data_IF_099282467851
#
_entry.id   IF_099282467851
#
_cell.length_a   1.000
_cell.length_b   1.000
_cell.length_c   1.000
_cell.angle_alpha   90.00
_cell.angle_beta   90.00
_cell.angle_gamma   90.00
#
_symmetry.space_group_name_H-M   'P 1'
#
loop_
_entity.id
_entity.type
_entity.pdbx_description
1 polymer ?
#
# COMPACT_ATOMS: atom_id res chain seq x y z
N UNK A 1 13.15 -40.95 63.20
CA UNK A 1 12.18 -41.74 62.72
C UNK A 1 10.94 -40.66 62.83
N UNK A 2 10.07 -41.45 61.19
CA UNK A 2 9.09 -41.18 60.42
C UNK A 2 8.80 -39.51 59.94
N UNK A 3 8.38 -39.72 58.93
CA UNK A 3 7.21 -39.44 58.17
C UNK A 3 7.66 -37.25 58.32
N UNK A 4 7.90 -37.21 56.89
CA UNK A 4 7.20 -36.34 56.01
C UNK A 4 8.28 -36.41 54.26
N UNK A 5 7.56 -37.63 53.86
CA UNK A 5 7.56 -37.62 52.25
C UNK A 5 7.10 -37.60 51.61
N UNK A 6 6.39 -37.05 50.38
CA UNK A 6 5.33 -37.57 49.62
C UNK A 6 3.87 -36.67 49.60
N UNK A 7 3.96 -35.36 49.09
CA UNK A 7 2.91 -35.05 48.62
C UNK A 7 2.84 -33.72 47.68
N UNK A 8 2.52 -33.94 46.46
CA UNK A 8 2.31 -32.37 45.39
C UNK A 8 3.83 -32.64 44.54
N UNK A 9 3.74 -33.48 43.37
CA UNK A 9 4.58 -33.18 42.02
C UNK A 9 4.22 -33.74 41.00
N UNK A 10 2.45 -33.47 41.06
CA UNK A 10 1.86 -33.98 39.96
C UNK A 10 1.07 -32.95 38.92
N UNK A 11 1.01 -32.04 39.18
CA UNK A 11 -0.05 -30.63 38.96
C UNK A 11 0.60 -29.74 37.72
N UNK A 12 1.59 -30.20 37.45
CA UNK A 12 2.15 -28.39 36.74
C UNK A 12 2.43 -28.75 35.03
N UNK A 13 2.45 -29.91 34.50
CA UNK A 13 2.72 -30.71 33.67
C UNK A 13 2.01 -30.48 32.26
N UNK A 14 0.67 -30.24 32.05
CA UNK A 14 -0.82 -30.61 31.25
C UNK A 14 -1.59 -29.52 30.86
N UNK A 15 -1.10 -27.94 30.65
CA UNK A 15 -1.94 -27.08 30.61
C UNK A 15 -1.47 -26.12 29.50
N UNK A 16 -0.01 -26.68 28.75
CA UNK A 16 0.30 -25.82 27.70
C UNK A 16 0.22 -26.17 26.66
N UNK A 17 -0.50 -27.47 26.38
CA UNK A 17 -0.94 -28.32 24.92
C UNK A 17 -2.38 -27.71 24.84
N UNK A 18 -2.40 -26.15 24.43
CA UNK A 18 -4.18 -25.80 24.72
C UNK A 18 -3.97 -26.26 22.95
N UNK A 19 -5.09 -26.95 23.02
CA UNK A 19 -5.72 -27.62 21.57
C UNK A 19 -6.45 -26.62 20.82
N UNK A 20 -5.09 -25.66 20.29
CA UNK A 20 -5.06 -24.43 19.05
C UNK A 20 -5.22 -25.22 18.16
N UNK A 21 -6.29 -26.08 18.00
CA UNK A 21 -6.51 -26.38 16.04
C UNK A 21 -6.48 -24.81 15.42
N UNK A 22 -5.29 -24.63 14.82
CA UNK A 22 -4.68 -23.49 14.16
C UNK A 22 -6.11 -22.76 13.54
N UNK A 23 -6.82 -22.12 14.13
CA UNK A 23 -7.51 -21.13 13.26
C UNK A 23 -6.76 -20.35 12.64
N UNK A 24 -6.44 -20.53 11.04
CA UNK A 24 -5.53 -19.45 10.35
C UNK A 24 -6.16 -18.55 10.61
N UNK A 25 -5.28 -17.50 11.07
CA UNK A 25 -5.74 -16.35 11.18
C UNK A 25 -5.94 -15.61 10.03
N UNK A 26 -6.52 -15.04 9.22
CA UNK A 26 -7.39 -14.91 7.96
C UNK A 26 -6.20 -13.36 7.92
N UNK A 27 -5.69 -12.64 8.93
CA UNK A 27 -4.64 -11.74 9.13
C UNK A 27 -3.49 -12.01 8.07
N UNK A 28 -3.40 -13.26 8.02
CA UNK A 28 -1.56 -13.54 7.23
C UNK A 28 -1.90 -14.10 5.98
N UNK A 29 -2.79 -13.90 5.44
CA UNK A 29 -3.07 -13.96 4.18
C UNK A 29 -2.89 -12.73 3.16
N UNK A 30 -2.67 -11.49 4.11
CA UNK A 30 -2.15 -10.12 3.72
C UNK A 30 -0.89 -10.17 4.01
N UNK A 31 0.04 -10.59 5.11
CA UNK A 31 1.50 -10.56 5.33
C UNK A 31 2.37 -11.09 4.24
N UNK A 32 2.97 -10.20 3.45
CA UNK A 32 4.26 -10.66 2.77
C UNK A 32 5.15 -11.63 3.42
N UNK A 33 5.76 -11.39 4.95
CA UNK A 33 5.93 -12.37 5.53
C UNK A 33 5.38 -13.33 5.91
N UNK A 34 4.18 -14.11 5.79
CA UNK A 34 3.40 -14.97 6.15
C UNK A 34 3.55 -16.00 5.07
N UNK A 35 3.79 -15.49 3.67
CA UNK A 35 3.94 -15.98 2.48
C UNK A 35 5.15 -16.33 2.11
N UNK A 36 6.56 -15.75 3.07
CA UNK A 36 7.43 -15.95 2.77
C UNK A 36 8.19 -16.75 4.08
N UNK A 37 7.48 -16.99 4.70
CA UNK A 37 8.08 -17.48 6.06
C UNK A 37 8.42 -19.01 5.69
N UNK A 38 10.35 -19.05 6.04
CA UNK A 38 11.27 -20.25 5.70
C UNK A 38 10.97 -21.29 6.79
N UNK A 39 10.27 -20.60 7.97
CA UNK A 39 9.86 -21.95 9.16
C UNK A 39 8.77 -23.25 8.41
N UNK A 40 8.40 -22.43 7.44
CA UNK A 40 7.21 -23.82 6.92
C UNK A 40 8.14 -24.67 6.16
N UNK A 41 8.99 -24.80 5.27
CA UNK A 41 9.86 -25.46 4.84
C UNK A 41 9.86 -26.88 5.70
N UNK A 42 10.60 -26.46 7.33
CA UNK A 42 10.36 -27.59 8.31
C UNK A 42 9.61 -28.39 8.65
N UNK A 43 8.49 -27.88 7.43
CA UNK A 43 6.52 -28.98 8.18
C UNK A 43 6.64 -29.91 7.23
N UNK A 44 6.42 -31.09 6.89
CA UNK A 44 6.49 -31.98 6.17
C UNK A 44 5.02 -31.70 5.27
N UNK A 45 4.95 -31.82 3.81
CA UNK A 45 3.57 -31.89 3.56
C UNK A 45 2.61 -32.45 3.98
N UNK A 46 1.48 -32.53 4.32
CA UNK A 46 0.42 -33.31 4.67
C UNK A 46 0.01 -34.02 3.07
N UNK A 47 0.07 -35.59 3.47
CA UNK A 47 -0.24 -36.30 2.21
C UNK A 47 -1.38 -36.24 1.36
N UNK A 48 -2.02 -35.18 1.98
CA UNK A 48 -3.38 -35.12 1.09
C UNK A 48 -3.16 -33.74 0.08
N UNK A 49 -1.82 -33.24 0.05
CA UNK A 49 -1.52 -32.60 -1.12
C UNK A 49 -1.83 -33.40 -2.48
N UNK A 50 -1.49 -34.61 -1.98
CA UNK A 50 -1.57 -35.34 -3.22
C UNK A 50 -2.57 -35.32 -3.96
N UNK A 51 -3.77 -34.70 -3.19
CA UNK A 51 -5.47 -34.71 -4.06
C UNK A 51 -4.86 -33.38 -4.80
N UNK A 52 -4.34 -32.24 -4.45
CA UNK A 52 -4.23 -31.15 -4.80
C UNK A 52 -3.69 -31.50 -6.76
N UNK A 53 -2.30 -32.32 -6.84
CA UNK A 53 -1.58 -32.61 -8.05
C UNK A 53 -2.68 -33.32 -8.87
N UNK A 54 -3.19 -34.46 -8.44
CA UNK A 54 -4.57 -35.21 -9.11
C UNK A 54 -5.48 -34.80 -9.46
N UNK A 55 -5.95 -33.50 -8.98
CA UNK A 55 -7.03 -32.69 -8.94
C UNK A 55 -6.72 -31.17 -10.33
N UNK A 56 -5.48 -30.93 -10.18
CA UNK A 56 -5.01 -30.37 -11.32
C UNK A 56 -4.56 -31.03 -12.32
N UNK A 57 -4.19 -32.47 -12.36
CA UNK A 57 -3.46 -32.76 -13.46
C UNK A 57 -4.81 -33.22 -14.35
N UNK A 58 -6.24 -33.40 -13.63
CA UNK A 58 -7.25 -34.07 -14.07
C UNK A 58 -7.76 -32.43 -14.93
N UNK A 59 -7.62 -31.49 -13.82
CA UNK A 59 -7.78 -29.84 -14.44
C UNK A 59 -7.44 -29.63 -16.07
N UNK A 60 -6.09 -30.11 -15.81
CA UNK A 60 -5.27 -30.06 -17.42
C UNK A 60 -5.76 -30.68 -18.78
N UNK A 61 -6.59 -32.25 -18.09
CA UNK A 61 -6.47 -32.88 -19.07
C UNK A 61 -8.15 -32.74 -19.27
N UNK A 62 -9.21 -32.22 -18.88
CA UNK A 62 -10.49 -31.72 -19.12
C UNK A 62 -10.34 -30.26 -19.36
N UNK A 63 -9.36 -29.70 -19.44
CA UNK A 63 -9.26 -28.51 -20.10
C UNK A 63 -8.70 -28.74 -21.78
N UNK A 64 -7.97 -29.65 -21.93
CA UNK A 64 -7.62 -30.01 -23.63
C UNK A 64 -8.78 -30.57 -23.75
N UNK A 65 -9.74 -31.08 -23.54
CA UNK A 65 -10.35 -32.21 -24.01
C UNK A 65 -11.58 -31.57 -24.31
N UNK A 66 -11.78 -30.20 -23.59
CA UNK A 66 -12.98 -29.46 -23.96
C UNK A 66 -12.32 -28.25 -24.39
N UNK A 67 -10.92 -28.15 -25.37
CA UNK A 67 -10.82 -27.20 -26.07
C UNK A 67 -11.52 -26.49 -27.41
N UNK A 68 -12.21 -27.33 -27.95
CA UNK A 68 -13.71 -26.65 -28.68
C UNK A 68 -14.94 -26.41 -28.33
N UNK A 69 -14.81 -26.35 -26.99
CA UNK A 69 -16.34 -26.30 -26.92
C UNK A 69 -16.00 -24.90 -25.55
N UNK A 70 -14.75 -24.79 -25.67
CA UNK A 70 -14.40 -23.23 -25.02
C UNK A 70 -13.39 -22.64 -25.98
N UNK A 71 -14.00 -21.15 -25.08
CA UNK A 71 -12.97 -20.05 -25.69
C UNK A 71 -11.19 -20.42 -25.43
N UNK A 72 -10.95 -20.08 -26.40
CA UNK A 72 -9.15 -20.70 -26.31
C UNK A 72 -8.58 -19.61 -24.71
N UNK A 73 -9.09 -18.41 -24.74
CA UNK A 73 -8.44 -17.68 -23.69
C UNK A 73 -9.14 -18.69 -21.99
N UNK A 74 -10.44 -19.05 -22.24
CA UNK A 74 -10.98 -19.86 -21.13
C UNK A 74 -10.51 -20.91 -20.64
N UNK A 75 -9.88 -21.87 -21.82
CA UNK A 75 -9.18 -22.99 -21.84
C UNK A 75 -7.45 -22.84 -21.53
N UNK A 76 -6.84 -21.63 -21.76
CA UNK A 76 -5.08 -21.36 -21.90
C UNK A 76 -5.09 -21.02 -20.27
N UNK A 77 -6.40 -20.20 -19.97
CA UNK A 77 -6.54 -19.69 -18.19
C UNK A 77 -6.73 -21.16 -17.54
N UNK A 78 -7.32 -22.11 -17.45
CA UNK A 78 -7.75 -23.06 -17.08
C UNK A 78 -6.82 -23.82 -16.70
N UNK A 79 -6.40 -24.39 -18.25
CA UNK A 79 -4.82 -25.12 -17.91
C UNK A 79 -3.56 -24.83 -17.55
N UNK A 80 -3.64 -23.50 -17.31
CA UNK A 80 -2.28 -22.80 -16.67
C UNK A 80 -2.59 -22.78 -15.02
N UNK A 81 -3.99 -22.01 -14.92
CA UNK A 81 -4.29 -22.63 -13.42
C UNK A 81 -4.18 -24.11 -12.75
N UNK A 82 -4.60 -24.90 -13.67
CA UNK A 82 -4.03 -25.96 -13.16
C UNK A 82 -2.89 -26.56 -13.26
N UNK A 83 -2.25 -25.90 -13.80
CA UNK A 83 -0.58 -26.86 -13.90
C UNK A 83 -0.24 -26.02 -12.90
N UNK A 84 -0.51 -24.57 -12.60
CA UNK A 84 0.51 -23.92 -11.55
C UNK A 84 0.45 -24.88 -10.46
N UNK A 85 -1.01 -24.85 -9.97
CA UNK A 85 -1.78 -25.76 -8.93
C UNK A 85 -0.63 -27.23 -8.64
N UNK A 86 -0.96 -27.83 -9.55
CA UNK A 86 -0.04 -28.73 -9.86
C UNK A 86 1.64 -28.77 -9.59
N UNK A 87 2.50 -27.63 -9.86
CA UNK A 87 3.31 -27.72 -9.98
C UNK A 87 3.94 -27.41 -8.33
N UNK A 88 2.50 -26.41 -8.03
CA UNK A 88 3.67 -25.89 -6.73
C UNK A 88 3.13 -26.70 -5.48
N UNK A 89 2.04 -27.49 -6.13
CA UNK A 89 1.50 -28.90 -4.62
C UNK A 89 2.89 -29.77 -5.10
N UNK A 90 3.41 -29.92 -6.00
CA UNK A 90 4.58 -30.81 -5.48
C UNK A 90 5.58 -30.74 -5.63
N UNK A 91 6.20 -28.84 -6.16
CA UNK A 91 6.68 -28.15 -4.99
C UNK A 91 7.19 -28.28 -3.75
N UNK A 92 6.32 -28.57 -3.01
CA UNK A 92 6.17 -28.40 -1.90
C UNK A 92 6.12 -29.95 -1.31
N UNK A 93 5.49 -30.81 -2.08
CA UNK A 93 5.84 -32.54 -1.33
C UNK A 93 7.03 -33.16 -1.56
N UNK A 94 7.81 -32.39 -2.67
CA UNK A 94 9.36 -32.45 -2.85
C UNK A 94 10.47 -31.60 -2.40
N UNK A 95 9.61 -30.93 -1.51
CA UNK A 95 10.43 -29.61 -0.79
C UNK A 95 11.53 -29.05 -1.47
N UNK A 96 11.03 -28.16 -2.77
CA UNK A 96 11.39 -27.53 -3.94
C UNK A 96 11.56 -26.08 -3.11
N UNK A 97 12.42 -25.21 -2.82
CA UNK A 97 12.17 -24.22 -2.15
C UNK A 97 11.35 -23.19 -2.58
N UNK A 98 11.42 -22.87 -4.38
CA UNK A 98 10.89 -22.01 -5.04
C UNK A 98 9.38 -22.01 -4.83
N UNK A 99 9.05 -23.44 -5.72
CA UNK A 99 7.51 -23.45 -6.06
C UNK A 99 6.80 -24.12 -4.27
N UNK A 100 7.25 -24.94 -3.72
CA UNK A 100 6.55 -24.97 -2.12
C UNK A 100 6.43 -24.20 -1.58
N UNK A 101 7.29 -23.01 -1.47
CA UNK A 101 6.52 -21.52 -0.67
C UNK A 101 5.15 -21.09 -0.82
N UNK A 102 4.38 -20.70 -0.18
CA UNK A 102 3.15 -20.26 -0.31
C UNK A 102 2.73 -19.00 -1.17
N UNK A 103 3.93 -18.54 -1.36
CA UNK A 103 4.13 -17.53 -2.62
C UNK A 103 4.06 -18.37 -3.86
N UNK A 104 4.06 -19.50 -4.08
CA UNK A 104 3.94 -20.12 -5.51
C UNK A 104 2.60 -20.04 -5.73
N UNK A 105 1.76 -20.40 -4.97
CA UNK A 105 0.01 -20.23 -4.89
C UNK A 105 -0.26 -18.79 -5.27
N UNK A 106 0.41 -17.75 -4.92
CA UNK A 106 -0.11 -16.21 -5.05
C UNK A 106 0.52 -16.04 -6.51
N UNK A 107 1.49 -16.74 -6.94
CA UNK A 107 1.67 -16.24 -8.49
C UNK A 107 0.70 -17.79 -8.99
N UNK A 108 0.56 -18.59 -8.82
CA UNK A 108 -0.20 -19.54 -9.48
C UNK A 108 -1.26 -18.56 -9.38
N UNK A 109 -2.09 -17.77 -8.63
CA UNK A 109 -3.03 -17.26 -9.22
C UNK A 109 -3.02 -16.36 -10.05
N UNK A 110 -2.04 -15.19 -9.48
CA UNK A 110 -1.63 -13.96 -10.59
C UNK A 110 -1.77 -14.03 -12.04
N UNK A 111 -0.51 -15.45 -12.69
CA UNK A 111 -0.80 -15.83 -13.72
C UNK A 111 -1.95 -16.29 -14.19
N UNK A 112 -3.05 -16.94 -13.89
CA UNK A 112 -3.84 -17.91 -14.02
C UNK A 112 -4.86 -16.49 -14.38
N UNK A 113 -4.97 -15.75 -12.85
CA UNK A 113 -5.85 -14.39 -13.61
C UNK A 113 -5.51 -13.29 -14.68
N UNK A 114 -4.37 -13.40 -14.92
CA UNK A 114 -4.15 -12.20 -15.92
C UNK A 114 -5.02 -12.36 -17.14
N UNK A 115 -4.70 -13.16 -18.21
CA UNK A 115 -5.46 -13.47 -19.40
C UNK A 115 -6.80 -13.64 -19.44
N UNK A 116 -7.51 -13.86 -18.33
CA UNK A 116 -8.61 -13.88 -17.50
C UNK A 116 -9.52 -12.16 -17.83
N UNK A 117 -8.74 -11.48 -17.26
CA UNK A 117 -8.20 -9.95 -16.90
C UNK A 117 -8.10 -9.46 -18.21
N UNK A 118 -7.49 -9.71 -18.85
CA UNK A 118 -6.75 -8.75 -20.26
C UNK A 118 -7.82 -9.15 -21.61
N UNK A 119 -8.37 -10.61 -21.35
CA UNK A 119 -9.98 -10.92 -22.23
C UNK A 119 -11.08 -9.59 -21.82
N UNK A 120 -11.27 -9.80 -20.69
CA UNK A 120 -12.41 -8.94 -20.07
C UNK A 120 -12.19 -7.83 -20.31
N UNK A 121 -10.70 -7.10 -20.34
CA UNK A 121 -10.25 -5.67 -20.24
C UNK A 121 -10.49 -5.32 -22.03
N UNK A 122 -9.98 -6.62 -23.06
CA UNK A 122 -10.61 -6.05 -24.57
C UNK A 122 -11.35 -6.08 -25.23
N UNK A 123 -12.43 -6.97 -24.15
CA UNK A 123 -13.88 -7.17 -24.92
C UNK A 123 -14.50 -5.72 -24.18
N UNK A 124 -13.98 -5.59 -23.24
CA UNK A 124 -14.91 -4.02 -22.57
C UNK A 124 -14.11 -3.00 -23.42
N UNK A 125 -13.33 -3.03 -24.18
CA UNK A 125 -12.53 -1.68 -24.80
C UNK A 125 -13.18 -1.76 -26.28
N UNK A 126 -13.13 -2.98 -27.01
CA UNK A 126 -13.65 -3.46 -28.49
C UNK A 126 -15.04 -2.99 -28.47
N UNK A 127 -15.95 -2.96 -27.40
CA UNK A 127 -17.34 -2.88 -27.45
C UNK A 127 -17.98 -1.75 -26.80
N UNK A 128 -16.56 -0.70 -26.46
CA UNK A 128 -16.75 0.91 -26.27
C UNK A 128 -17.03 1.27 -24.72
N UNK A 129 -17.14 -0.28 -24.10
CA UNK A 129 -17.52 0.36 -22.02
C UNK A 129 -16.40 0.91 -21.66
N UNK A 130 -15.41 0.32 -22.15
CA UNK A 130 -13.84 1.23 -21.47
C UNK A 130 -13.90 3.01 -21.93
N UNK A 131 -14.12 3.15 -23.23
CA UNK A 131 -14.34 4.31 -23.60
C UNK A 131 -15.61 4.80 -23.00
N UNK A 132 -16.50 4.47 -23.01
CA UNK A 132 -18.14 5.23 -22.43
C UNK A 132 -16.94 5.12 -20.88
N UNK A 133 -16.74 4.42 -20.22
CA UNK A 133 -16.38 4.31 -18.57
C UNK A 133 -15.24 5.27 -18.03
N UNK A 134 -14.55 5.02 -19.20
CA UNK A 134 -13.49 6.70 -19.11
C UNK A 134 -13.75 7.96 -19.86
N UNK A 135 -15.11 7.64 -20.40
CA UNK A 135 -15.71 9.28 -21.00
C UNK A 135 -16.38 9.85 -20.12
N UNK A 136 -17.16 9.18 -19.16
CA UNK A 136 -18.01 9.32 -17.97
C UNK A 136 -17.01 9.77 -16.46
N UNK A 137 -15.93 8.95 -16.57
CA UNK A 137 -14.39 9.20 -15.76
C UNK A 137 -14.21 10.62 -16.12
N UNK A 138 -13.96 10.84 -17.15
CA UNK A 138 -13.28 12.18 -18.10
C UNK A 138 -14.25 13.12 -17.87
N UNK A 139 -15.53 12.98 -17.31
CA UNK A 139 -16.52 14.04 -18.35
C UNK A 139 -16.64 14.43 -19.41
N UNK A 140 -15.77 13.53 -20.17
CA UNK A 140 -16.18 13.65 -21.97
C UNK A 140 -17.33 13.60 -22.15
N UNK A 141 -18.04 14.37 -22.82
CA UNK A 141 -19.52 14.26 -23.72
C UNK A 141 -19.34 12.85 -24.53
N UNK A 142 -19.87 11.67 -24.53
CA UNK A 142 -19.87 10.72 -25.58
C UNK A 142 -19.97 11.39 -26.98
N UNK A 143 -19.06 11.06 -27.47
CA UNK A 143 -18.85 11.12 -29.29
C UNK A 143 -19.68 10.05 -29.58
N UNK A 144 -20.37 9.69 -29.71
CA UNK A 144 -21.46 8.68 -30.35
C UNK A 144 -21.81 8.99 -31.84
N UNK A 145 -21.57 8.36 -32.65
CA UNK A 145 -21.43 8.61 -34.31
C UNK A 145 -20.52 9.36 -35.34
N UNK A 146 -20.71 8.61 -36.44
CA UNK A 146 -20.44 9.04 -37.64
C UNK A 146 -20.47 10.36 -38.06
N UNK A 147 -21.28 11.31 -37.18
CA UNK A 147 -21.41 12.48 -37.57
C UNK A 147 -20.35 14.23 -36.32
N UNK A 148 -19.38 13.37 -36.42
CA UNK A 148 -18.15 13.94 -35.37
C UNK A 148 -18.02 15.55 -35.84
N UNK A 149 -18.04 16.17 -36.88
CA UNK A 149 -18.47 17.47 -37.34
C UNK A 149 -19.38 17.97 -36.99
N UNK A 150 -20.54 17.48 -36.27
CA UNK A 150 -21.53 17.85 -36.08
C UNK A 150 -22.39 17.99 -34.54
N UNK A 151 -21.67 17.69 -34.12
CA UNK A 151 -22.19 17.86 -32.20
C UNK A 151 -20.92 18.21 -31.22
N UNK A 152 -20.28 19.97 -32.46
CA UNK A 152 -19.77 20.50 -31.08
C UNK A 152 -20.78 21.60 -30.55
N UNK A 153 -21.30 21.31 -29.56
CA UNK A 153 -22.48 21.45 -28.94
C UNK A 153 -23.91 20.71 -27.90
N UNK A 154 -23.18 19.31 -27.57
CA UNK A 154 -24.02 18.66 -26.46
C UNK A 154 -23.70 19.27 -24.89
N UNK A 155 -24.35 20.08 -24.78
CA UNK A 155 -23.92 21.09 -23.65
C UNK A 155 -24.61 19.85 -22.26
N UNK A 156 -23.80 19.50 -21.08
CA UNK A 156 -25.17 18.88 -20.00
C UNK A 156 -25.87 19.35 -19.46
N UNK A 157 -26.66 19.26 -18.67
CA UNK A 157 -27.97 19.70 -18.08
C UNK A 157 -27.36 20.17 -16.96
N UNK A 158 -27.51 21.16 -16.78
CA UNK A 158 -26.76 22.03 -15.22
C UNK A 158 -26.97 20.96 -13.86
N UNK A 159 -28.12 20.45 -14.12
CA UNK A 159 -28.26 19.12 -13.22
C UNK A 159 -27.45 18.38 -12.89
N UNK A 160 -27.04 17.87 -14.15
CA UNK A 160 -25.64 16.53 -14.12
C UNK A 160 -24.55 16.93 -13.35
N UNK A 161 -23.98 18.47 -14.09
CA UNK A 161 -22.62 19.31 -13.55
C UNK A 161 -23.20 19.43 -12.33
N UNK A 162 -24.05 20.35 -11.36
CA UNK A 162 -24.26 20.24 -9.84
C UNK A 162 -24.24 18.91 -9.42
N UNK A 163 -24.77 17.75 -9.92
CA UNK A 163 -24.52 16.65 -9.31
C UNK A 163 -23.12 15.83 -8.88
N UNK A 164 -22.37 16.30 -10.20
CA UNK A 164 -20.83 16.15 -10.22
C UNK A 164 -20.31 16.80 -9.16
N UNK A 165 -20.29 17.93 -8.93
CA UNK A 165 -19.56 18.85 -8.18
C UNK A 165 -20.30 18.59 -6.89
N UNK A 166 -21.69 18.17 -6.70
CA UNK A 166 -21.42 17.32 -4.98
C UNK A 166 -21.06 16.24 -5.02
N UNK A 167 -20.75 15.12 -5.96
CA UNK A 167 -20.31 13.83 -6.00
C UNK A 167 -18.43 14.50 -5.63
N UNK A 168 -18.08 15.51 -6.02
CA UNK A 168 -16.48 15.61 -5.98
C UNK A 168 -16.26 15.92 -4.51
N UNK A 169 -17.11 17.27 -4.72
CA UNK A 169 -17.33 17.62 -2.63
C UNK A 169 -17.51 16.67 -1.60
N UNK A 170 -18.71 15.45 -1.73
CA UNK A 170 -18.68 14.62 -0.67
C UNK A 170 -17.22 13.86 -0.52
N UNK A 171 -16.64 13.13 -1.86
CA UNK A 171 -15.83 12.56 -2.06
C UNK A 171 -14.31 13.57 -1.35
N UNK A 172 -14.22 14.93 -1.50
CA UNK A 172 -13.50 15.87 -0.94
C UNK A 172 -13.61 16.03 0.64
N UNK A 173 -14.99 15.84 0.92
CA UNK A 173 -15.50 16.03 2.45
C UNK A 173 -14.92 14.67 3.35
N UNK A 174 -15.19 13.60 2.46
CA UNK A 174 -14.85 12.09 3.07
C UNK A 174 -13.00 11.90 3.39
N UNK A 175 -12.72 12.65 2.29
CA UNK A 175 -11.01 12.77 2.50
C UNK A 175 -10.57 13.77 3.76
N UNK A 176 -11.51 15.23 4.02
CA UNK A 176 -10.81 16.02 5.24
C UNK A 176 -11.79 15.22 6.27
N UNK A 177 -12.27 14.75 6.03
CA UNK A 177 -13.50 13.62 7.92
C UNK A 177 -11.90 12.64 7.87
N UNK A 178 -11.97 11.73 6.94
CA UNK A 178 -10.78 11.12 7.32
C UNK A 178 -9.37 11.55 7.71
N UNK A 179 -8.90 12.71 7.41
CA UNK A 179 -7.17 13.38 7.84
C UNK A 179 -7.49 14.17 8.89
N UNK A 180 -9.00 14.31 9.09
CA UNK A 180 -9.04 14.94 10.14
C UNK A 180 -8.99 16.80 9.83
N UNK A 181 -9.08 17.04 8.77
CA UNK A 181 -9.07 18.40 8.28
C UNK A 181 -10.69 19.32 8.19
N UNK A 182 -10.04 20.42 8.07
CA UNK A 182 -11.64 21.09 8.60
C UNK A 182 -11.99 21.21 7.25
N UNK A 183 -13.65 21.24 7.39
CA UNK A 183 -13.99 20.74 6.39
C UNK A 183 -14.18 21.93 5.16
N UNK A 184 -14.21 22.97 5.45
CA UNK A 184 -13.58 24.10 4.51
C UNK A 184 -12.60 23.99 3.69
N UNK A 185 -11.74 23.09 3.88
CA UNK A 185 -10.47 22.39 3.20
C UNK A 185 -11.22 21.84 1.75
N UNK A 186 -12.01 20.59 1.98
CA UNK A 186 -12.63 20.50 0.68
C UNK A 186 -13.30 21.30 -0.08
N UNK A 187 -13.63 22.65 0.31
CA UNK A 187 -14.23 23.79 -0.80
C UNK A 187 -13.11 24.32 -1.47
N UNK A 188 -12.18 24.66 -0.22
CA UNK A 188 -10.97 25.49 -1.13
C UNK A 188 -10.32 25.07 -2.16
N UNK A 189 -9.76 23.25 -2.03
CA UNK A 189 -9.58 22.83 -2.87
C UNK A 189 -10.34 22.40 -4.08
N UNK A 190 -11.68 22.08 -4.02
CA UNK A 190 -12.31 22.09 -4.77
C UNK A 190 -12.18 23.13 -5.58
N UNK A 191 -12.50 24.45 -5.34
CA UNK A 191 -12.81 26.07 -5.73
C UNK A 191 -11.15 25.81 -6.67
N UNK A 192 -10.00 25.74 -5.73
CA UNK A 192 -8.67 25.76 -6.94
C UNK A 192 -8.56 25.19 -7.52
N UNK A 193 -8.77 23.67 -7.83
CA UNK A 193 -8.57 22.51 -8.60
C UNK A 193 -10.01 22.82 -10.12
N UNK A 194 -10.90 23.70 -9.83
CA UNK A 194 -12.06 24.02 -10.79
C UNK A 194 -11.39 26.54 -11.22
N UNK A 195 -10.19 26.29 -10.56
CA UNK A 195 -9.72 27.68 -10.91
C UNK A 195 -9.48 27.99 -12.40
N UNK A 196 -9.02 27.06 -13.24
CA UNK A 196 -9.47 27.60 -14.84
C UNK A 196 -10.20 27.71 -15.04
N UNK A 197 -11.87 26.72 -14.73
CA UNK A 197 -13.00 26.94 -15.76
C UNK A 197 -13.80 27.66 -14.70
N UNK A 198 -13.39 28.62 -13.43
CA UNK A 198 -13.93 30.02 -13.40
C UNK A 198 -13.14 31.13 -13.96
N UNK A 199 -11.79 31.21 -13.86
CA UNK A 199 -10.72 32.07 -15.08
C UNK A 199 -11.83 32.23 -16.58
N UNK A 200 -12.33 31.13 -16.85
CA UNK A 200 -12.91 31.12 -17.89
C UNK A 200 -14.38 31.87 -18.23
N UNK A 201 -15.23 31.82 -17.01
CA UNK A 201 -16.13 33.19 -16.95
C UNK A 201 -15.77 34.25 -17.41
N UNK A 202 -14.49 35.22 -16.64
CA UNK A 202 -14.81 36.42 -17.47
C UNK A 202 -14.06 36.29 -18.87
N UNK A 203 -14.69 35.58 -19.65
CA UNK A 203 -14.26 35.70 -21.24
C UNK A 203 -15.83 34.90 -21.41
N UNK A 204 -16.25 35.38 -22.82
CA UNK A 204 -17.45 35.22 -23.31
C UNK A 204 -18.24 33.52 -23.34
N UNK A 205 -19.54 34.18 -22.97
CA UNK A 205 -20.49 32.63 -22.72
C UNK A 205 -20.84 31.84 -23.65
N UNK A 206 -20.00 31.66 -24.50
CA UNK A 206 -20.64 30.59 -25.64
C UNK A 206 -20.90 29.40 -25.36
N UNK A 207 -19.49 28.83 -25.32
CA UNK A 207 -19.36 27.52 -26.20
C UNK A 207 -19.08 26.76 -25.42
N UNK A 208 -18.15 26.51 -24.15
CA UNK A 208 -17.77 25.47 -23.57
C UNK A 208 -17.86 25.04 -21.85
N UNK A 209 -19.29 24.74 -21.30
CA UNK A 209 -19.62 24.34 -20.62
C UNK A 209 -18.88 22.92 -20.25
N UNK A 210 -18.79 21.91 -20.78
CA UNK A 210 -18.40 20.49 -21.12
C UNK A 210 -16.99 20.28 -20.65
N UNK A 211 -15.92 21.37 -21.22
CA UNK A 211 -14.49 20.69 -21.06
C UNK A 211 -14.05 20.96 -19.68
N UNK A 212 -14.87 22.16 -18.71
CA UNK A 212 -14.88 22.04 -17.77
C UNK A 212 -14.67 21.15 -16.40
N UNK A 213 -15.51 20.25 -16.20
CA UNK A 213 -15.49 18.45 -15.42
C UNK A 213 -14.89 17.97 -15.84
N UNK A 214 -14.11 17.87 -17.18
CA UNK A 214 -13.45 16.83 -17.34
C UNK A 214 -11.78 17.07 -16.79
N UNK A 215 -11.34 18.58 -16.36
CA UNK A 215 -10.51 18.69 -15.86
C UNK A 215 -10.56 17.89 -14.20
N UNK A 216 -11.36 17.95 -13.47
CA UNK A 216 -11.91 17.23 -12.70
C UNK A 216 -11.59 15.55 -12.08
N UNK A 217 -11.70 15.14 -12.95
CA UNK A 217 -11.26 13.58 -13.48
C UNK A 217 -10.13 13.09 -12.69
N UNK A 218 -8.99 13.53 -12.60
CA UNK A 218 -7.84 13.14 -11.60
C UNK A 218 -8.17 12.54 -10.23
N UNK A 219 -9.12 13.54 -9.77
CA UNK A 219 -9.51 13.40 -8.43
C UNK A 219 -10.48 12.09 -7.98
N UNK A 220 -10.70 11.57 -9.42
CA UNK A 220 -11.11 10.08 -8.70
C UNK A 220 -9.87 9.23 -8.25
N UNK A 221 -8.92 9.79 -8.88
CA UNK A 221 -7.46 8.58 -8.48
C UNK A 221 -7.78 8.71 -6.88
N UNK A 222 -7.72 10.04 -6.39
CA UNK A 222 -7.86 10.19 -4.58
C UNK A 222 -8.66 9.28 -4.03
N UNK A 223 -9.82 9.72 -4.65
CA UNK A 223 -11.13 8.57 -4.35
C UNK A 223 -11.26 7.26 -4.10
N UNK A 224 -10.63 6.68 -5.14
CA UNK A 224 -10.18 5.40 -5.29
C UNK A 224 -8.97 4.76 -4.18
N UNK A 225 -7.98 5.66 -3.39
CA UNK A 225 -7.00 5.31 -3.08
C UNK A 225 -7.57 5.55 -1.36
N UNK A 226 -8.92 6.38 -1.26
CA UNK A 226 -9.77 6.38 0.20
C UNK A 226 -10.14 4.89 0.10
N UNK A 227 -10.90 4.67 -0.72
CA UNK A 227 -12.09 3.31 -1.29
C UNK A 227 -10.68 2.07 -1.19
N UNK A 228 -9.69 2.20 -1.59
CA UNK A 228 -8.67 1.09 -1.22
C UNK A 228 -7.99 0.93 0.83
N UNK A 229 -7.58 2.03 1.08
CA UNK A 229 -7.52 2.08 2.35
C UNK A 229 -8.33 1.92 3.17
N UNK A 230 -9.51 2.44 3.05
CA UNK A 230 -10.94 2.00 4.10
C UNK A 230 -10.87 0.21 3.65
N UNK A 231 -11.01 -0.07 2.54
CA UNK A 231 -10.99 -1.48 2.13
C UNK A 231 -9.81 -2.13 2.76
N UNK A 232 -8.92 -2.01 2.58
CA UNK A 232 -7.56 -2.88 3.26
C UNK A 232 -7.59 -2.91 4.79
N UNK A 233 -7.79 -1.29 5.80
CA UNK A 233 -7.78 -1.16 6.41
C UNK A 233 -8.86 -1.74 7.27
N UNK A 234 -9.88 -1.69 6.79
CA UNK A 234 -11.40 -2.46 7.70
C UNK A 234 -10.98 -3.90 7.36
N UNK A 235 -10.39 -4.51 6.41
CA UNK A 235 -10.28 -5.94 6.13
C UNK A 235 -9.24 -6.12 7.38
N UNK A 236 -7.96 -5.36 7.12
CA UNK A 236 -7.24 -5.84 8.57
C UNK A 236 -7.56 -5.47 10.09
N UNK A 237 -8.14 -4.61 9.85
CA UNK A 237 -9.11 -4.28 11.55
C UNK A 237 -9.90 -6.07 11.78
N UNK A 238 -10.26 -6.33 10.61
CA UNK A 238 -11.70 -7.65 10.74
C UNK A 238 -10.37 -9.06 11.14
N UNK A 239 -9.56 -9.03 10.55
CA UNK A 239 -8.20 -9.94 10.21
C UNK A 239 -7.43 -9.97 11.88
N UNK A 240 -6.90 -8.71 11.92
CA UNK A 240 -5.59 -8.74 12.41
C UNK A 240 -5.96 -8.05 14.49
N UNK A 241 -7.46 -7.23 13.92
CA UNK A 241 -7.61 -6.03 15.22
C UNK A 241 -6.82 -4.91 15.03
N UNK A 242 -6.20 -4.80 13.80
CA UNK A 242 -5.63 -3.44 13.44
C UNK A 242 -6.18 -2.86 12.13
N UNK A 243 -6.76 -1.77 12.42
CA UNK A 243 -7.00 -0.91 11.02
C UNK A 243 -5.48 0.26 10.79
N UNK A 244 -4.31 -0.61 9.67
CA UNK A 244 -3.44 -0.49 9.37
C UNK A 244 -3.33 -1.01 7.89
N UNK A 245 -2.91 -0.22 6.85
CA UNK A 245 -2.72 -0.29 5.52
C UNK A 245 -1.22 -1.10 5.75
N UNK A 246 -0.92 -2.35 5.44
CA UNK A 246 0.11 -2.72 5.55
C UNK A 246 1.52 -2.29 4.73
N UNK A 247 3.05 -2.28 5.39
CA UNK A 247 4.09 -1.42 4.73
C UNK A 247 3.99 -2.91 3.33
N UNK A 248 4.89 -1.95 2.35
CA UNK A 248 5.09 -1.11 1.86
C UNK A 248 3.80 0.35 1.60
N UNK A 249 2.71 -0.40 1.29
CA UNK A 249 1.68 0.28 0.53
C UNK A 249 1.05 1.23 1.88
N UNK A 250 1.55 1.41 2.60
CA UNK A 250 1.12 2.48 3.28
C UNK A 250 1.61 4.39 3.06
N UNK A 251 3.02 4.16 2.16
CA UNK A 251 3.74 5.50 1.32
C UNK A 251 2.62 5.50 0.03
N UNK A 252 2.35 4.76 -0.73
CA UNK A 252 2.00 4.79 -2.09
C UNK A 252 0.73 5.21 -1.69
N UNK A 253 -0.34 4.70 -0.71
CA UNK A 253 -1.11 4.88 -0.47
C UNK A 253 -1.38 6.16 0.44
N UNK A 254 -0.42 6.92 0.41
CA UNK A 254 -0.50 8.30 1.01
C UNK A 254 -1.73 9.43 0.78
N UNK A 255 -2.48 9.25 1.47
CA UNK A 255 -3.88 10.05 0.43
C UNK A 255 -3.51 11.54 0.54
N UNK A 256 -2.91 12.01 1.38
CA UNK A 256 -2.45 13.50 1.14
C UNK A 256 -1.25 13.70 0.02
N UNK A 257 -0.32 12.93 -0.53
CA UNK A 257 0.61 12.82 -1.42
C UNK A 257 -0.22 12.68 -2.95
N UNK A 258 -1.27 11.69 -2.83
CA UNK A 258 -2.23 11.60 -3.91
C UNK A 258 -3.46 13.02 -4.52
N UNK A 259 -3.72 13.70 -3.18
CA UNK A 259 -4.28 14.47 -3.07
C UNK A 259 -3.17 15.80 -3.89
N UNK A 260 -2.50 16.56 -3.40
CA UNK A 260 -1.68 16.94 -4.20
C UNK A 260 -1.42 16.69 -5.52
N UNK A 261 -0.71 15.34 -5.73
CA UNK A 261 -0.85 15.10 -7.34
C UNK A 261 -1.60 15.24 -8.02
N UNK A 262 -3.27 15.09 -7.53
CA UNK A 262 -4.20 14.52 -8.45
C UNK A 262 -5.19 16.24 -8.70
N UNK A 263 -5.20 17.41 -7.90
CA UNK A 263 -5.45 18.39 -7.65
C UNK A 263 -4.30 19.53 -8.83
N UNK A 264 -2.84 18.91 -8.69
CA UNK A 264 -2.13 19.97 -9.37
C UNK A 264 -2.24 19.35 -11.05
N UNK A 265 -2.44 18.08 -11.27
CA UNK A 265 -2.77 17.67 -12.18
C UNK A 265 -4.28 18.22 -12.78
N UNK A 266 -5.35 18.23 -12.06
CA UNK A 266 -6.73 19.04 -12.80
C UNK A 266 -6.37 20.30 -12.68
N UNK A 267 -5.52 21.19 -12.24
CA UNK A 267 -5.47 22.64 -12.41
C UNK A 267 -4.38 22.57 -13.71
N UNK A 268 -3.51 21.71 -14.34
CA UNK A 268 -2.77 21.54 -15.28
C UNK A 268 -3.63 21.11 -16.60
N UNK A 269 -4.66 19.97 -16.50
CA UNK A 269 -5.04 19.92 -17.37
C UNK A 269 -5.99 21.01 -17.63
N UNK A 270 -6.77 21.45 -16.07
CA UNK A 270 -7.85 22.55 -16.82
C UNK A 270 -7.01 23.85 -17.49
N UNK A 271 -6.10 24.08 -16.90
CA UNK A 271 -4.99 25.31 -17.72
C UNK A 271 -5.00 24.89 -19.51
N UNK A 272 -4.48 23.60 -19.74
CA UNK A 272 -4.35 23.08 -21.10
C UNK A 272 -5.30 23.19 -21.86
N UNK A 273 -6.51 22.69 -21.21
CA UNK A 273 -7.93 22.83 -22.03
C UNK A 273 -7.91 24.37 -22.53
N UNK A 274 -7.65 25.23 -21.07
CA UNK A 274 -8.16 26.71 -21.87
C UNK A 274 -7.29 27.58 -22.80
N UNK A 275 -6.07 27.05 -22.86
CA UNK A 275 -4.74 27.51 -23.87
C UNK A 275 -4.98 26.50 -25.28
N UNK A 276 -5.33 25.24 -25.27
CA UNK A 276 -5.73 24.64 -26.25
C UNK A 276 -6.61 25.36 -27.31
N UNK A 277 -7.78 25.85 -27.00
CA UNK A 277 -8.62 26.47 -27.68
C UNK A 277 -8.46 28.03 -27.85
N UNK A 278 -7.31 28.96 -26.82
CA UNK A 278 -7.41 30.31 -27.44
C UNK A 278 -5.90 29.84 -28.93
N UNK A 279 -5.45 28.95 -29.05
CA UNK A 279 -4.26 28.94 -29.80
C UNK A 279 -4.19 27.86 -30.59
N UNK A 280 -5.65 27.31 -31.33
CA UNK A 280 -5.55 25.83 -31.62
C UNK A 280 -4.44 25.60 -33.29
N UNK A 281 -4.02 26.71 -33.29
CA UNK A 281 -3.16 26.06 -34.63
C UNK A 281 -1.51 26.29 -34.24
N UNK A 282 -1.23 27.21 -33.12
CA UNK A 282 -0.06 27.56 -32.67
C UNK A 282 0.92 26.53 -31.18
N UNK A 283 1.47 25.63 -31.76
CA UNK A 283 1.73 24.44 -31.02
C UNK A 283 2.71 25.13 -30.04
N UNK A 284 3.32 25.96 -29.51
CA UNK A 284 4.02 26.82 -28.51
C UNK A 284 2.92 26.68 -26.99
N UNK A 285 2.27 25.98 -27.00
CA UNK A 285 1.84 25.93 -25.39
C UNK A 285 2.08 24.57 -25.25
N UNK A 286 2.32 23.42 -26.32
CA UNK A 286 2.21 21.95 -25.87
C UNK A 286 4.10 21.88 -25.01
N UNK A 287 4.94 23.26 -25.98
CA UNK A 287 6.40 23.00 -25.46
C UNK A 287 6.30 24.05 -24.35
N UNK A 288 5.78 24.65 -24.02
CA UNK A 288 5.61 25.69 -22.46
C UNK A 288 4.71 24.66 -21.16
N UNK A 289 3.69 23.49 -21.40
CA UNK A 289 3.41 22.95 -20.78
C UNK A 289 4.51 21.93 -20.27
N UNK A 290 5.12 21.48 -21.30
CA UNK A 290 5.99 20.15 -21.03
C UNK A 290 7.37 21.33 -20.51
N UNK A 291 7.35 21.86 -20.57
CA UNK A 291 8.80 22.84 -20.14
C UNK A 291 8.48 22.74 -18.68
N UNK A 292 7.32 23.54 -18.28
CA UNK A 292 7.01 24.02 -17.24
C UNK A 292 6.64 22.37 -16.19
N UNK A 293 6.24 20.93 -16.88
CA UNK A 293 6.59 20.23 -16.39
C UNK A 293 7.73 19.21 -16.13
N UNK A 294 8.79 19.73 -16.62
CA UNK A 294 9.87 19.28 -16.40
C UNK A 294 10.87 20.26 -15.28
N UNK A 295 10.44 21.44 -15.30
CA UNK A 295 10.98 22.64 -14.51
C UNK A 295 10.20 21.76 -12.84
N UNK A 296 8.54 21.67 -12.74
CA UNK A 296 8.63 21.05 -11.54
C UNK A 296 8.74 19.80 -11.17
N UNK A 297 9.00 18.94 -12.09
CA UNK A 297 9.58 17.66 -11.79
C UNK A 297 11.13 17.86 -11.32
N UNK A 298 11.96 18.14 -11.89
CA UNK A 298 13.19 18.86 -11.10
C UNK A 298 13.22 19.95 -9.80
N UNK A 299 12.18 20.84 -9.91
CA UNK A 299 11.72 21.62 -8.55
C UNK A 299 11.43 20.37 -7.57
N UNK A 300 10.95 19.37 -7.72
CA UNK A 300 10.69 18.71 -6.79
C UNK A 300 11.58 17.50 -6.57
N UNK A 301 12.70 17.23 -7.55
CA UNK A 301 13.49 16.08 -7.61
C UNK A 301 15.07 17.19 -6.98
N UNK A 302 15.06 18.32 -7.07
CA UNK A 302 16.05 19.14 -6.14
C UNK A 302 15.62 19.23 -4.77
N UNK A 303 14.22 19.48 -4.49
CA UNK A 303 13.56 19.16 -2.67
C UNK A 303 13.92 18.02 -2.30
N UNK A 304 13.50 16.86 -3.12
CA UNK A 304 13.72 15.53 -2.43
C UNK A 304 15.75 15.24 -2.07
N UNK A 305 16.49 15.50 -2.96
CA UNK A 305 17.78 15.50 -2.47
C UNK A 305 17.97 16.80 -1.64
N UNK A 306 17.62 18.05 -1.35
CA UNK A 306 18.19 18.65 -0.19
C UNK A 306 17.34 17.92 1.29
N UNK A 307 16.11 17.87 1.06
CA UNK A 307 15.23 17.29 2.30
C UNK A 307 15.71 16.15 2.67
N UNK A 308 15.89 15.11 1.86
CA UNK A 308 16.38 13.93 2.41
C UNK A 308 17.58 13.98 2.21
N UNK A 309 18.53 14.61 1.49
CA UNK A 309 19.89 14.45 1.91
C UNK A 309 20.88 15.48 3.06
N UNK A 310 20.08 16.35 3.12
CA UNK A 310 20.27 17.27 4.16
C UNK A 310 19.87 17.27 5.69
N UNK A 311 19.26 16.55 5.91
CA UNK A 311 18.90 15.30 6.66
C UNK A 311 19.11 13.95 6.76
N UNK A 312 20.74 13.98 6.22
CA UNK A 312 21.59 12.82 6.68
C UNK A 312 21.15 11.85 7.78
N UNK A 313 21.05 10.77 7.62
CA UNK A 313 20.45 9.92 8.67
C UNK A 313 20.63 10.62 10.51
N UNK A 314 19.56 11.43 10.59
CA UNK A 314 19.23 12.12 12.01
C UNK A 314 19.78 10.96 12.63
N UNK A 315 19.97 10.82 13.62
CA UNK A 315 20.48 10.04 14.76
C UNK A 315 19.55 9.16 14.88
N UNK A 316 18.32 9.39 14.70
CA UNK A 316 16.64 8.70 15.13
C UNK A 316 16.38 7.19 14.16
N UNK A 317 17.07 7.30 13.28
CA UNK A 317 17.12 5.86 12.52
C UNK A 317 17.79 4.82 13.70
N UNK A 318 16.83 3.55 14.02
CA UNK A 318 18.10 2.85 15.51
C UNK A 318 18.45 1.92 14.34
N UNK A 319 18.83 1.80 13.22
CA UNK A 319 20.29 1.21 12.50
C UNK A 319 21.79 1.92 12.91
N UNK A 320 21.72 3.70 12.84
CA UNK A 320 22.81 4.46 12.74
C UNK A 320 22.84 4.28 14.39
N UNK A 321 21.67 3.97 15.38
CA UNK A 321 22.49 4.02 16.93
C UNK A 321 23.45 2.62 16.54
N UNK A 322 22.86 1.54 16.53
CA UNK A 322 23.21 0.43 16.95
C UNK A 322 24.83 0.29 15.87
N UNK A 323 24.58 0.94 14.80
CA UNK A 323 26.03 0.85 14.07
C UNK A 323 27.34 1.64 14.71
N UNK A 324 26.48 2.96 14.87
CA UNK A 324 27.60 3.56 15.91
C UNK A 324 27.81 2.95 17.40
N UNK A 325 27.17 2.08 18.10
CA UNK A 325 27.28 1.20 18.89
C UNK A 325 28.41 0.03 18.49
N UNK A 326 28.66 -0.42 17.73
CA UNK A 326 29.25 -1.44 16.90
C UNK A 326 30.84 -0.39 16.38
N UNK A 327 30.31 0.30 16.39
CA UNK A 327 32.00 0.76 15.78
C UNK A 327 32.69 1.82 17.30
N UNK A 328 31.96 2.44 18.02
CA UNK A 328 32.39 2.42 19.43
C UNK A 328 33.01 1.43 19.52
N UNK A 329 32.11 0.16 19.97
CA UNK A 329 32.91 -1.03 20.69
C UNK A 329 34.21 -1.70 20.12
N UNK A 330 34.07 -1.48 18.73
CA UNK A 330 35.30 -1.75 17.97
C UNK A 330 36.17 -1.00 17.33
N UNK A 331 36.48 -0.05 17.30
CA UNK A 331 37.10 1.06 16.75
C UNK A 331 36.93 2.00 18.03
N UNK A 332 36.57 2.01 18.86
CA UNK A 332 36.72 3.17 20.18
C UNK A 332 36.32 4.77 19.85
N UNK A 333 35.72 4.94 18.31
CA UNK A 333 35.48 6.35 17.80
C UNK A 333 33.93 5.78 17.52
N UNK A 334 32.77 6.95 17.35
CA UNK A 334 31.29 6.98 16.74
C UNK A 334 31.12 7.36 15.10
N UNK A 335 32.69 7.71 14.80
CA UNK A 335 32.54 8.18 13.19
C UNK A 335 33.16 6.86 12.45
N UNK A 336 32.40 7.22 11.10
CA UNK A 336 32.60 5.85 10.13
C UNK A 336 33.33 6.57 8.98
N UNK A 337 34.14 6.11 8.93
CA UNK A 337 34.75 6.40 7.54
C UNK A 337 34.05 6.23 6.00
N UNK A 338 33.14 7.11 5.14
CA UNK A 338 32.48 7.36 4.33
C UNK A 338 32.63 5.72 3.19
N UNK A 339 33.74 5.48 3.00
CA UNK A 339 34.58 4.23 2.79
C UNK A 339 33.84 2.47 2.96
N UNK A 340 33.76 2.86 4.16
CA UNK A 340 33.42 1.31 5.22
C UNK A 340 31.92 1.33 4.90
N UNK A 341 31.26 2.22 4.79
CA UNK A 341 29.69 2.24 4.63
C UNK A 341 29.62 1.35 2.98
N UNK A 342 30.30 2.02 1.76
CA UNK A 342 29.90 1.38 1.23
C UNK A 342 30.20 -0.23 0.78
N UNK A 343 31.16 -0.35 1.68
CA UNK A 343 32.19 -1.84 1.72
C UNK A 343 30.89 -3.13 2.57
N UNK A 344 30.35 -2.27 3.62
CA UNK A 344 29.20 -2.75 4.50
C UNK A 344 27.82 -3.50 3.94
N UNK A 345 27.18 -2.77 3.06
CA UNK A 345 25.97 -2.42 2.05
C UNK A 345 26.01 -3.90 1.18
N UNK A 346 27.41 -4.17 0.65
CA UNK A 346 27.61 -4.76 0.11
C UNK A 346 28.11 -6.10 0.56
N UNK A 347 28.84 -6.05 1.80
CA UNK A 347 28.74 -7.40 2.55
C UNK A 347 27.73 -7.71 3.06
N UNK A 348 26.51 -6.87 3.58
CA UNK A 348 24.87 -7.63 4.11
C UNK A 348 24.26 -8.03 3.05
N UNK A 349 24.46 -7.61 1.60
CA UNK A 349 23.76 -7.86 0.35
C UNK A 349 24.04 -9.54 -0.03
N UNK A 350 25.10 -9.66 0.77
CA UNK A 350 25.82 -10.97 -0.33
C UNK A 350 26.02 -11.73 1.17
N UNK A 351 26.21 -11.93 2.44
CA UNK A 351 26.75 -12.41 3.42
C UNK A 351 25.56 -12.90 4.33
N UNK A 352 24.47 -12.09 4.54
CA UNK A 352 23.64 -11.52 5.26
C UNK A 352 22.57 -12.92 6.50
N UNK A 353 22.89 -14.29 5.86
CA UNK A 353 22.07 -15.27 5.68
C UNK A 353 22.09 -15.56 6.65
N UNK A 354 23.92 -16.46 7.07
CA UNK A 354 24.60 -17.52 7.61
C UNK A 354 25.25 -16.93 9.27
N UNK A 355 25.04 -15.85 9.58
CA UNK A 355 25.75 -15.80 10.33
C UNK A 355 24.90 -15.28 11.67
N UNK A 356 24.12 -14.64 11.80
CA UNK A 356 22.70 -14.60 12.72
C UNK A 356 22.67 -15.64 13.72
N UNK A 357 22.56 -16.59 12.91
CA UNK A 357 21.97 -18.19 13.87
C UNK A 357 22.64 -18.64 14.66
N UNK A 358 24.06 -18.28 14.97
CA UNK A 358 24.76 -18.94 15.49
C UNK A 358 25.11 -18.53 17.16
N UNK A 359 24.51 -17.00 17.00
CA UNK A 359 25.18 -16.48 18.98
C UNK A 359 24.16 -16.68 19.56
N UNK A 360 22.76 -17.27 19.28
CA UNK A 360 21.89 -17.03 20.62
C UNK A 360 22.16 -18.51 21.61
N UNK A 361 23.05 -19.13 21.56
CA UNK A 361 23.32 -20.07 22.52
C UNK A 361 24.52 -19.79 23.54
N UNK A 362 25.10 -18.76 24.10
CA UNK A 362 26.13 -18.72 25.53
C UNK A 362 25.50 -17.68 26.11
N UNK A 363 24.96 -18.37 27.52
CA UNK A 363 25.41 -17.90 28.69
C UNK A 363 24.43 -16.46 29.34
N UNK A 364 23.00 -17.03 29.65
CA UNK A 364 22.76 -16.27 30.26
C UNK A 364 22.83 -16.87 31.93
N UNK A 365 23.60 -16.69 32.68
CA UNK A 365 23.76 -17.01 34.23
C UNK A 365 22.81 -15.87 35.35
N UNK A 366 21.88 -16.61 35.97
CA UNK A 366 20.60 -15.77 36.69
C UNK A 366 21.38 -15.44 38.17
N UNK A 367 21.88 -14.04 38.01
CA UNK A 367 21.89 -13.63 39.18
C UNK A 367 21.15 -13.05 39.94
N UNK A 368 20.94 -13.16 40.95
CA UNK A 368 19.48 -13.52 42.06
C UNK A 368 20.46 -11.75 42.60
N UNK A 369 19.33 -10.69 42.88
CA UNK A 369 19.37 -9.40 43.74
C UNK A 369 18.23 -9.91 45.30
N UNK A 370 18.99 -10.21 46.25
CA UNK A 370 18.87 -10.12 47.84
C UNK A 370 17.99 -8.66 47.78
N UNK A 371 17.08 -9.21 48.62
CA UNK A 371 16.05 -8.15 49.34
C UNK A 371 17.34 -7.14 50.25
N UNK A 372 16.56 -6.05 50.28
CA UNK A 372 17.13 -4.78 51.40
C UNK A 372 16.06 -3.36 51.27
N UNK A 373 15.29 -4.15 52.87
CA UNK A 373 14.59 -3.23 54.03
C UNK A 373 14.24 -1.56 53.29
N UNK A 374 12.65 -1.38 53.52
CA UNK A 374 12.06 -0.40 53.78
C UNK A 374 12.85 0.95 54.18
N UNK A 375 12.75 2.07 54.09
CA UNK A 375 12.96 2.89 54.73
C UNK A 375 11.88 3.85 54.31
N UNK A 376 11.15 4.65 55.02
CA UNK A 376 10.45 5.64 55.00
C UNK A 376 10.89 7.05 55.17
N UNK A 377 10.52 7.68 53.93
CA UNK A 377 11.38 9.27 54.08
C UNK A 377 10.14 10.41 54.65
N UNK A 378 9.71 10.67 55.32
CA UNK A 378 9.20 11.52 56.12
C UNK A 378 9.32 12.98 55.15
N UNK A 379 8.36 13.66 54.46
CA UNK A 379 8.93 15.01 53.92
C UNK A 379 8.15 16.05 55.48
N UNK A 380 8.36 16.93 55.79
CA UNK A 380 7.97 18.44 56.34
C UNK A 380 7.61 19.32 55.16
N UNK A 381 6.44 19.59 55.33
CA UNK A 381 5.62 20.77 54.38
C UNK A 381 5.85 21.75 55.70
N UNK A 382 6.86 22.83 54.86
CA UNK A 382 7.26 24.52 55.72
C UNK A 382 5.53 25.70 55.51
N UNK A 383 4.98 26.03 56.40
CA UNK A 383 4.52 27.00 56.41
C UNK A 383 4.31 27.32 58.17
N UNK A 384 4.11 28.96 58.62
CA UNK A 384 4.66 30.00 58.13
C UNK A 384 4.40 31.06 59.64
N UNK A 385 4.94 32.51 59.84
CA UNK A 385 4.46 33.29 61.21
C UNK A 385 4.80 32.92 61.93
N UNK A 386 5.51 33.59 63.11
CA UNK A 386 5.69 35.39 63.18
C UNK A 386 4.46 35.94 64.31
N UNK A 387 4.99 36.75 65.25
CA UNK A 387 4.55 37.47 65.89
C UNK A 387 3.56 36.67 67.05
N UNK A 388 3.83 37.67 68.68
CA UNK A 388 4.42 38.98 68.71
C UNK A 388 4.30 38.97 70.65
N UNK A 389 5.24 39.12 71.28
CA UNK A 389 5.10 39.90 72.37
C UNK A 389 3.95 40.38 73.00
N UNK A 390 3.36 39.88 74.12
CA UNK A 390 2.91 40.62 75.68
C UNK A 390 2.05 40.31 76.38
#
# INVERSE_FOLDING_TARGET
MSNIANGNARGLGRGLFSDNTSRMDPSNLLRLSYWLDPALDSIPASPRLWWVVVFGLIGCALALAFRHKLSKAVTLSFAIASLLATVVALGRLLAWRIPGLRLGWLMAFAIAAVPITLHQLRWAWQNGVVSHCLNVATFSPLLQGEGAHQMRGVRWPLSFTLFWLALHLLGLLTFASLNRWPWWSAIAILAFASLPVFLRRVFPPGFLADASLASLAPLLLIYLVILIRVGVGGLNYLLAGQYAVPEPFSTLFNPTLVLLVTVGYSVVIGYWLLVRERHSDDAWYIKAGSLALIALTLAWALYTALSLHTHGVSGSDPYAYTQMGVDLATRGTVFHDLISLLQWHFFVATHGNDTFGRQRKIGTGRHHPSRATHTTICCPSAVRSSRDHS
#
